data_IF_179426909271
#
_entry.id   IF_179426909271
#
_cell.length_a   1.000
_cell.length_b   1.000
_cell.length_c   1.000
_cell.angle_alpha   90.00
_cell.angle_beta   90.00
_cell.angle_gamma   90.00
#
_symmetry.space_group_name_H-M   'P 1'
#
loop_
_entity.id
_entity.type
_entity.pdbx_description
1 polymer ?
#
# COMPACT_ATOMS: atom_id res chain seq x y z
N UNK A 1 43.06 -41.22 -40.77
CA UNK A 1 42.49 -41.46 -39.17
C UNK A 1 41.93 -40.27 -37.99
N UNK A 2 43.01 -39.49 -37.90
CA UNK A 2 43.01 -38.28 -37.11
C UNK A 2 42.27 -37.51 -36.84
N UNK A 3 41.62 -36.93 -38.45
CA UNK A 3 40.47 -36.50 -38.40
C UNK A 3 39.05 -37.02 -37.88
N UNK A 4 39.32 -38.17 -38.23
CA UNK A 4 37.21 -38.85 -38.28
C UNK A 4 37.27 -38.82 -36.76
N UNK A 5 38.45 -39.30 -35.72
CA UNK A 5 37.89 -39.65 -34.72
C UNK A 5 37.86 -38.08 -33.73
N UNK A 6 38.01 -36.91 -34.11
CA UNK A 6 38.05 -35.75 -33.54
C UNK A 6 36.36 -35.38 -33.83
N UNK A 7 35.89 -35.68 -35.37
CA UNK A 7 34.36 -35.64 -35.75
C UNK A 7 33.68 -36.21 -34.59
N UNK A 8 33.86 -38.02 -34.18
CA UNK A 8 33.15 -38.66 -33.36
C UNK A 8 32.81 -37.63 -32.23
N UNK A 9 34.35 -37.71 -31.39
CA UNK A 9 34.53 -36.85 -30.13
C UNK A 9 32.74 -35.72 -30.21
N UNK A 10 33.24 -34.99 -31.08
CA UNK A 10 32.66 -33.57 -31.51
C UNK A 10 30.98 -33.83 -31.01
N UNK A 11 30.55 -35.05 -32.27
CA UNK A 11 29.45 -35.39 -32.32
C UNK A 11 28.87 -36.54 -30.93
N UNK A 12 29.60 -36.85 -30.49
CA UNK A 12 29.55 -37.34 -28.95
C UNK A 12 29.01 -36.43 -28.04
N UNK A 13 29.99 -35.38 -28.19
CA UNK A 13 30.21 -34.14 -26.80
C UNK A 13 28.35 -33.61 -27.01
N UNK A 14 28.06 -33.03 -28.70
CA UNK A 14 26.60 -32.47 -29.10
C UNK A 14 25.83 -32.91 -28.36
N UNK A 15 25.73 -34.77 -28.82
CA UNK A 15 24.07 -35.31 -28.21
C UNK A 15 24.51 -35.22 -26.93
N UNK A 16 25.79 -35.25 -25.73
CA UNK A 16 25.79 -35.54 -24.49
C UNK A 16 25.02 -33.93 -23.78
N UNK A 17 25.54 -32.62 -24.61
CA UNK A 17 25.39 -31.54 -24.04
C UNK A 17 23.35 -31.02 -24.81
N UNK A 18 22.67 -31.70 -25.63
CA UNK A 18 21.38 -31.69 -26.61
C UNK A 18 20.57 -32.19 -25.02
N UNK A 19 21.46 -33.46 -24.68
CA UNK A 19 20.40 -34.11 -23.87
C UNK A 19 20.56 -34.08 -22.66
N UNK A 20 21.64 -32.85 -21.82
CA UNK A 20 21.78 -32.62 -20.62
C UNK A 20 20.74 -31.29 -20.43
N UNK A 21 20.98 -30.43 -21.78
CA UNK A 21 19.93 -29.51 -21.97
C UNK A 21 18.56 -29.35 -22.04
N UNK A 22 17.97 -31.01 -22.47
CA UNK A 22 17.05 -31.38 -22.60
C UNK A 22 16.69 -32.27 -20.84
N UNK A 23 17.71 -32.79 -20.19
CA UNK A 23 17.47 -33.14 -18.58
C UNK A 23 17.16 -31.69 -17.69
N UNK A 24 17.97 -30.68 -18.08
CA UNK A 24 18.18 -29.56 -17.52
C UNK A 24 16.46 -28.84 -17.32
N UNK A 25 15.79 -28.81 -18.74
CA UNK A 25 14.86 -27.92 -19.11
C UNK A 25 13.42 -29.18 -17.93
N UNK A 26 13.78 -30.28 -18.49
CA UNK A 26 12.79 -31.07 -17.67
C UNK A 26 12.99 -31.30 -16.23
N UNK A 27 14.22 -30.75 -15.87
CA UNK A 27 14.52 -30.82 -14.54
C UNK A 27 14.08 -29.53 -14.18
N UNK A 28 14.20 -28.12 -14.76
CA UNK A 28 13.46 -27.01 -14.08
C UNK A 28 11.97 -27.20 -14.76
N UNK A 29 11.59 -27.71 -15.47
CA UNK A 29 9.70 -27.74 -15.56
C UNK A 29 9.48 -28.28 -14.39
N UNK A 30 10.06 -29.50 -14.25
CA UNK A 30 9.57 -30.51 -12.75
C UNK A 30 9.90 -29.53 -11.33
N UNK A 31 11.12 -28.79 -11.38
CA UNK A 31 11.26 -27.67 -10.41
C UNK A 31 9.75 -26.69 -10.33
N UNK A 32 9.58 -26.31 -11.59
CA UNK A 32 8.17 -25.46 -11.65
C UNK A 32 6.73 -25.89 -11.21
N UNK A 33 6.91 -27.31 -11.00
CA UNK A 33 5.76 -28.15 -10.38
C UNK A 33 5.51 -28.45 -9.06
N UNK A 34 6.73 -28.11 -8.23
CA UNK A 34 5.78 -27.57 -6.81
C UNK A 34 5.76 -26.20 -6.75
N UNK A 35 4.37 -25.91 -5.54
CA UNK A 35 4.15 -24.99 -6.01
C UNK A 35 5.08 -24.06 -4.77
N UNK A 36 5.44 -22.92 -5.48
CA UNK A 36 6.06 -22.26 -4.70
C UNK A 36 5.76 -21.07 -3.44
N UNK A 37 4.95 -22.01 -2.95
CA UNK A 37 4.02 -21.25 -1.99
C UNK A 37 4.81 -21.21 -0.23
N UNK A 38 4.83 -20.62 0.36
CA UNK A 38 5.09 -20.37 2.10
C UNK A 38 4.81 -21.35 2.81
N UNK A 39 5.18 -21.69 3.75
CA UNK A 39 4.32 -22.54 5.20
C UNK A 39 3.92 -21.51 5.31
N UNK A 40 2.40 -21.09 5.89
CA UNK A 40 1.84 -20.38 6.42
C UNK A 40 1.57 -20.57 7.97
N UNK A 41 2.19 -19.38 8.66
CA UNK A 41 2.20 -19.02 10.02
C UNK A 41 0.95 -18.48 10.61
N UNK A 42 0.56 -19.54 11.14
CA UNK A 42 -0.48 -19.22 12.24
C UNK A 42 0.04 -18.85 13.84
N UNK A 43 -0.36 -17.73 14.53
CA UNK A 43 -0.24 -17.74 15.96
C UNK A 43 -1.48 -17.97 16.10
N UNK A 44 -1.29 -18.54 17.30
CA UNK A 44 -2.49 -18.61 18.77
C UNK A 44 -2.27 -18.91 20.11
N UNK A 45 -2.43 -17.94 20.69
CA UNK A 45 -2.01 -17.90 22.11
C UNK A 45 -0.48 -17.66 22.62
N UNK A 46 0.39 -17.07 21.62
CA UNK A 46 1.67 -16.76 21.28
C UNK A 46 2.20 -17.88 20.94
N UNK A 47 1.45 -18.99 20.60
CA UNK A 47 2.47 -20.12 19.84
C UNK A 47 2.26 -19.78 18.44
N UNK A 48 3.13 -19.75 17.69
CA UNK A 48 3.78 -19.92 16.46
C UNK A 48 3.17 -21.51 15.91
N UNK A 49 2.44 -21.79 14.74
CA UNK A 49 2.90 -22.90 14.37
C UNK A 49 3.36 -22.74 12.57
N UNK A 50 3.90 -23.26 11.37
CA UNK A 50 3.71 -23.33 10.16
C UNK A 50 3.55 -24.57 9.85
N UNK A 51 2.17 -24.43 8.67
CA UNK A 51 1.35 -25.48 8.44
C UNK A 51 1.39 -25.56 6.61
N UNK A 52 1.97 -26.34 5.71
CA UNK A 52 2.01 -26.42 4.39
C UNK A 52 0.74 -25.99 3.79
N UNK A 53 0.73 -25.40 2.60
CA UNK A 53 -0.53 -24.65 2.11
C UNK A 53 -1.09 -25.96 1.31
N UNK A 54 -2.50 -26.14 1.53
CA UNK A 54 -2.66 -27.77 1.22
C UNK A 54 -3.82 -26.88 -0.20
N UNK A 55 -3.73 -27.98 -1.10
CA UNK A 55 -4.78 -27.59 -2.25
C UNK A 55 -6.13 -27.43 -1.69
N UNK A 56 -6.57 -26.62 -2.36
CA UNK A 56 -7.79 -25.86 -2.07
C UNK A 56 -8.25 -24.42 -2.78
N UNK A 57 -9.60 -24.13 -2.15
CA UNK A 57 -10.17 -22.37 -2.02
C UNK A 57 -9.72 -21.93 -1.01
N UNK A 58 -9.23 -20.84 -1.64
CA UNK A 58 -8.83 -19.29 -0.28
C UNK A 58 -9.70 -18.43 -0.84
N UNK A 59 -10.09 -17.61 -0.06
CA UNK A 59 -10.60 -16.58 -0.17
C UNK A 59 -10.31 -15.83 1.09
N UNK A 60 -9.30 -14.73 0.88
CA UNK A 60 -8.49 -13.87 1.71
C UNK A 60 -9.01 -12.46 1.07
N UNK A 61 -9.86 -12.01 2.54
CA UNK A 61 -10.56 -10.60 2.29
C UNK A 61 -9.93 -9.63 2.85
N UNK A 62 -9.47 -8.65 2.01
CA UNK A 62 -9.00 -6.86 2.01
C UNK A 62 -9.64 -6.00 2.06
N UNK A 63 -9.45 -5.05 3.15
CA UNK A 63 -10.56 -4.24 3.39
C UNK A 63 -9.68 -2.54 2.86
N UNK A 64 -10.62 -1.68 2.23
CA UNK A 64 -10.39 -0.70 2.04
C UNK A 64 -10.73 0.40 2.76
N UNK A 65 -9.76 0.93 3.39
CA UNK A 65 -9.91 2.18 4.41
C UNK A 65 -10.82 3.70 3.59
N UNK A 66 -11.50 3.76 3.59
CA UNK A 66 -12.01 5.42 3.27
C UNK A 66 -11.46 6.56 4.20
N UNK A 67 -10.17 7.17 3.65
CA UNK A 67 -9.93 7.97 3.96
C UNK A 67 -10.10 9.53 3.22
N UNK A 68 -10.88 11.13 3.73
CA UNK A 68 -10.95 11.75 3.18
C UNK A 68 -9.74 12.93 3.25
N UNK A 69 -10.39 13.98 2.69
CA UNK A 69 -9.08 15.21 2.53
C UNK A 69 -9.68 16.37 3.12
N UNK A 70 -10.44 15.86 4.37
CA UNK A 70 -11.24 17.09 5.36
C UNK A 70 -10.69 17.01 6.86
N UNK A 71 -10.27 18.59 6.80
CA UNK A 71 -9.34 18.00 8.05
C UNK A 71 -9.92 17.68 9.26
N UNK A 72 -11.56 17.88 9.87
CA UNK A 72 -12.18 17.19 10.51
C UNK A 72 -12.49 15.50 10.39
N UNK A 73 -12.39 15.23 9.55
CA UNK A 73 -12.60 13.79 8.54
C UNK A 73 -11.56 12.80 9.19
N UNK A 74 -10.40 13.50 8.79
CA UNK A 74 -8.83 13.38 8.83
C UNK A 74 -8.47 12.78 10.77
N UNK A 75 -8.89 13.96 11.33
CA UNK A 75 -8.68 13.77 12.51
C UNK A 75 -9.68 12.93 13.10
N UNK A 76 -10.77 12.62 12.97
CA UNK A 76 -11.40 11.65 13.17
C UNK A 76 -11.17 10.33 12.97
N UNK A 77 -10.45 10.15 12.03
CA UNK A 77 -10.37 9.08 11.62
C UNK A 77 -8.73 8.58 12.47
N UNK A 78 -7.79 9.70 12.66
CA UNK A 78 -6.92 9.34 13.08
C UNK A 78 -6.96 8.83 14.53
N UNK A 79 -7.89 9.30 15.46
CA UNK A 79 -8.46 9.52 16.61
C UNK A 79 -8.93 7.75 16.72
N UNK A 80 -9.94 7.43 15.92
CA UNK A 80 -10.49 5.81 15.95
C UNK A 80 -9.57 5.00 15.80
N UNK A 81 -8.65 4.99 14.29
CA UNK A 81 -7.41 4.23 13.91
C UNK A 81 -6.58 4.23 15.13
N UNK A 82 -6.13 5.00 15.69
CA UNK A 82 -4.78 5.00 16.68
C UNK A 82 -5.69 4.30 17.76
N UNK A 83 -6.75 4.68 18.33
CA UNK A 83 -7.51 3.66 19.15
C UNK A 83 -7.93 1.86 19.06
N UNK A 84 -7.77 1.79 17.68
CA UNK A 84 -7.54 0.24 17.31
C UNK A 84 -6.40 -0.06 17.37
N UNK A 85 -5.27 0.66 16.76
CA UNK A 85 -3.94 0.34 16.78
C UNK A 85 -3.27 -0.29 18.15
N UNK A 86 -3.84 0.41 19.12
CA UNK A 86 -3.58 -0.09 20.77
C UNK A 86 -3.97 -1.11 21.12
N UNK A 87 -5.40 -1.41 20.89
CA UNK A 87 -6.13 -2.75 20.63
C UNK A 87 -5.10 -3.74 20.31
N UNK A 88 -4.67 -3.51 18.93
CA UNK A 88 -3.68 -4.80 18.28
C UNK A 88 -2.31 -4.41 18.81
N UNK A 89 -2.08 -4.12 20.17
CA UNK A 89 -0.54 -4.11 20.95
C UNK A 89 -1.31 -4.57 22.15
N UNK A 90 -0.07 -5.92 22.63
CA UNK A 90 0.14 -6.00 24.22
C UNK A 90 1.34 -6.37 24.62
N UNK A 91 1.70 -5.33 25.91
CA UNK A 91 2.98 -4.87 26.24
C UNK A 91 4.21 -4.71 25.67
N UNK A 92 3.50 -4.12 24.29
CA UNK A 92 4.29 -3.64 23.45
C UNK A 92 4.79 -4.45 22.24
N UNK A 93 4.01 -5.28 22.10
CA UNK A 93 4.42 -6.36 21.00
C UNK A 93 2.97 -6.45 20.20
N UNK A 94 3.15 -6.83 19.17
CA UNK A 94 1.55 -6.83 17.99
C UNK A 94 0.88 -8.04 18.68
N UNK A 95 -0.26 -7.90 18.47
CA UNK A 95 -1.01 -9.41 18.58
C UNK A 95 -1.23 -10.22 17.35
N UNK A 96 -0.40 -11.34 17.39
CA UNK A 96 -0.43 -11.68 16.02
C UNK A 96 -1.54 -12.64 15.47
N UNK A 97 -2.45 -12.81 16.66
CA UNK A 97 -3.45 -14.11 16.53
C UNK A 97 -4.57 -13.54 15.54
N UNK A 98 -4.78 -12.21 15.65
CA UNK A 98 -5.83 -11.37 14.39
C UNK A 98 -4.83 -10.89 13.19
N UNK A 99 -5.23 -11.06 12.23
CA UNK A 99 -4.79 -10.75 10.69
C UNK A 99 -5.61 -9.51 9.78
N UNK A 100 -4.64 -8.52 9.85
CA UNK A 100 -5.62 -7.27 8.88
C UNK A 100 -4.68 -6.91 7.79
N UNK A 101 -5.23 -7.40 6.85
CA UNK A 101 -5.18 -6.73 5.79
C UNK A 101 -5.81 -5.53 4.64
N UNK A 102 -5.21 -4.91 4.38
CA UNK A 102 -6.08 -3.33 4.69
C UNK A 102 -5.42 -2.65 3.05
N UNK A 103 -5.98 -1.90 2.31
CA UNK A 103 -6.27 -0.56 1.32
C UNK A 103 -6.33 1.09 2.42
N UNK A 104 -4.64 1.47 1.69
CA UNK A 104 -4.35 2.87 2.13
C UNK A 104 -4.77 3.91 1.12
N UNK A 105 -5.40 5.08 0.71
CA UNK A 105 -4.77 5.54 -0.61
C UNK A 105 -3.68 6.66 -0.35
N UNK A 106 -3.25 6.93 -1.25
CA UNK A 106 -2.17 8.11 -0.88
C UNK A 106 -1.85 9.13 -0.31
N UNK A 107 -2.97 9.41 0.18
CA UNK A 107 -3.33 10.83 1.03
C UNK A 107 -3.49 10.61 2.82
N UNK A 108 -3.81 9.10 3.12
CA UNK A 108 -3.48 8.89 4.45
C UNK A 108 -2.17 8.18 4.23
N UNK A 109 -1.37 7.75 4.08
CA UNK A 109 -0.28 7.11 3.14
C UNK A 109 1.09 8.37 3.66
N UNK A 110 0.79 9.44 2.98
CA UNK A 110 1.76 10.77 3.79
C UNK A 110 1.16 10.87 4.87
N UNK A 111 0.09 11.46 4.97
CA UNK A 111 0.03 11.66 6.33
C UNK A 111 0.39 11.16 7.52
N UNK A 112 0.51 9.82 7.47
CA UNK A 112 1.11 8.71 8.37
C UNK A 112 2.75 9.07 8.34
N UNK A 113 3.39 9.54 7.04
CA UNK A 113 4.76 9.98 7.33
C UNK A 113 5.13 11.49 7.83
N UNK A 114 3.95 12.09 7.67
CA UNK A 114 4.17 13.76 8.15
C UNK A 114 3.76 13.20 9.75
N UNK A 115 2.85 12.79 10.24
CA UNK A 115 2.75 12.51 11.96
C UNK A 115 4.28 11.85 12.34
N UNK A 116 4.49 10.97 12.02
CA UNK A 116 6.05 10.38 12.31
C UNK A 116 6.96 11.57 12.22
N UNK A 117 6.89 12.42 11.52
CA UNK A 117 7.95 13.29 11.46
C UNK A 117 7.47 14.72 12.19
N UNK A 118 6.73 14.59 13.06
CA UNK A 118 6.12 15.22 13.50
C UNK A 118 4.90 16.50 12.93
N UNK A 119 5.12 16.85 11.71
CA UNK A 119 4.58 17.65 10.72
C UNK A 119 3.10 17.97 10.79
N UNK A 120 2.90 19.07 10.07
CA UNK A 120 1.56 19.23 10.15
C UNK A 120 0.79 18.51 8.51
N UNK A 121 -0.55 18.06 8.64
CA UNK A 121 -1.08 17.97 7.53
C UNK A 121 -1.32 19.14 6.68
N UNK A 122 -1.28 19.38 5.63
CA UNK A 122 -1.13 20.42 4.14
C UNK A 122 -2.28 21.27 4.72
N UNK A 123 -3.79 21.00 4.98
CA UNK A 123 -4.53 21.67 5.47
C UNK A 123 -4.47 22.39 7.15
N UNK A 124 -3.55 22.14 7.77
CA UNK A 124 -3.01 22.47 9.11
C UNK A 124 -1.93 23.33 9.10
N UNK A 125 -1.12 23.36 8.29
CA UNK A 125 0.28 24.27 8.18
C UNK A 125 -0.24 25.57 8.91
N UNK A 126 -1.15 26.09 8.71
CA UNK A 126 -1.56 27.99 9.16
C UNK A 126 -1.75 27.59 10.60
N UNK A 127 -1.52 26.63 11.36
CA UNK A 127 -1.63 26.59 12.85
C UNK A 127 -0.36 26.84 13.69
N UNK A 128 0.73 25.81 12.38
CA UNK A 128 2.10 26.19 12.64
C UNK A 128 2.37 27.74 13.01
N UNK A 129 2.06 28.57 11.80
CA UNK A 129 2.28 30.06 12.18
C UNK A 129 1.60 31.17 13.39
N UNK A 130 2.51 32.06 13.32
CA UNK A 130 2.20 32.82 14.41
C UNK A 130 0.77 33.72 13.84
N UNK A 131 0.18 34.02 14.91
CA UNK A 131 -1.48 34.48 14.16
C UNK A 131 -0.77 36.51 13.95
N UNK A 132 0.03 36.90 13.80
CA UNK A 132 0.24 38.03 14.01
C UNK A 132 0.77 38.17 12.34
N UNK A 133 1.34 36.84 12.13
CA UNK A 133 2.27 36.88 10.31
C UNK A 133 1.11 36.10 9.44
N UNK A 134 -0.29 36.14 9.39
CA UNK A 134 -0.94 35.21 8.53
C UNK A 134 -1.45 36.46 7.71
N UNK A 135 -1.64 36.30 6.51
CA UNK A 135 -1.76 37.36 5.63
C UNK A 135 -3.57 36.93 5.22
N UNK A 136 -4.04 37.72 4.41
CA UNK A 136 -5.53 37.73 4.48
C UNK A 136 -6.21 36.26 4.01
N UNK A 137 -5.39 36.07 3.07
CA UNK A 137 -5.88 34.52 2.52
C UNK A 137 -5.97 33.70 3.28
N UNK A 138 -4.75 33.61 4.52
CA UNK A 138 -4.52 32.83 5.47
C UNK A 138 -5.99 33.19 6.39
N UNK A 139 -5.96 34.19 6.73
CA UNK A 139 -7.46 34.49 7.74
C UNK A 139 -8.26 34.27 6.79
N UNK A 140 -8.67 34.35 6.10
CA UNK A 140 -9.88 34.05 5.32
C UNK A 140 -9.98 32.70 5.42
N UNK A 141 -9.28 31.90 4.98
CA UNK A 141 -9.59 30.22 5.67
C UNK A 141 -9.87 29.73 6.99
N UNK A 142 -8.62 30.52 7.76
CA UNK A 142 -9.24 29.73 9.01
C UNK A 142 -10.36 30.43 9.17
N UNK A 143 -11.22 31.22 9.07
CA UNK A 143 -12.25 32.22 9.66
C UNK A 143 -13.27 31.30 9.09
N UNK A 144 -13.37 30.67 7.86
CA UNK A 144 -14.15 29.64 7.23
C UNK A 144 -14.27 28.23 7.85
N UNK A 145 -13.19 27.62 8.33
CA UNK A 145 -12.56 26.40 8.81
C UNK A 145 -13.41 26.85 10.69
N UNK A 146 -13.63 27.96 10.93
CA UNK A 146 -13.85 28.71 12.21
C UNK A 146 -14.94 28.91 12.03
N UNK A 147 -16.09 28.53 11.77
CA UNK A 147 -17.51 29.68 11.24
C UNK A 147 -18.59 29.35 12.35
N UNK A 148 -18.35 28.22 12.99
CA UNK A 148 -18.98 28.00 13.72
C UNK A 148 -18.69 28.87 15.54
N UNK A 149 -17.35 29.05 15.15
CA UNK A 149 -17.24 30.36 16.36
C UNK A 149 -17.53 31.43 16.57
N UNK A 150 -18.45 31.97 17.27
CA UNK A 150 -19.20 33.32 17.43
C UNK A 150 -17.90 34.49 18.13
N UNK A 151 -16.87 34.51 18.03
CA UNK A 151 -16.13 35.51 18.44
C UNK A 151 -17.12 37.03 18.87
N UNK A 152 -16.84 37.85 20.09
CA UNK A 152 -17.37 38.48 19.96
C UNK A 152 -16.37 39.88 20.29
N UNK A 153 -15.26 39.36 21.36
CA UNK A 153 -13.72 40.47 21.39
C UNK A 153 -13.22 39.96 19.98
N UNK A 154 -11.93 40.91 20.58
CA UNK A 154 -11.07 40.60 19.21
C UNK A 154 -10.63 40.99 18.14
N UNK A 155 -12.61 41.48 17.38
CA UNK A 155 -12.35 40.93 16.14
C UNK A 155 -11.57 42.21 15.31
N UNK A 156 -11.10 40.99 13.82
CA UNK A 156 -10.08 42.60 13.14
C UNK A 156 -8.33 42.60 13.92
N UNK A 157 -7.99 42.05 15.15
CA UNK A 157 -6.82 41.74 15.70
C UNK A 157 -6.30 40.63 15.38
N UNK A 158 -4.85 40.75 15.76
CA UNK A 158 -4.11 39.39 15.85
C UNK A 158 -4.70 38.20 16.82
N UNK A 159 -4.95 39.05 17.94
CA UNK A 159 -5.69 38.33 18.94
C UNK A 159 -7.28 36.93 18.47
N UNK A 160 -7.79 37.73 17.97
CA UNK A 160 -8.97 36.96 16.91
C UNK A 160 -8.52 35.74 16.50
N UNK A 161 -7.24 35.99 15.25
CA UNK A 161 -6.83 34.72 14.52
C UNK A 161 -5.88 33.72 15.63
N UNK A 162 -5.34 34.23 16.95
CA UNK A 162 -4.85 33.51 17.63
C UNK A 162 -5.72 32.28 18.24
N UNK A 163 -6.98 33.05 18.72
CA UNK A 163 -8.43 32.12 19.10
C UNK A 163 -8.61 31.46 18.07
N UNK A 164 -8.88 31.66 17.41
CA UNK A 164 -9.73 30.98 16.14
C UNK A 164 -8.64 29.45 16.02
N UNK A 165 -7.24 29.86 15.90
CA UNK A 165 -5.88 28.63 15.83
C UNK A 165 -6.17 28.10 16.74
N UNK A 166 -6.32 28.46 17.91
CA UNK A 166 -6.63 27.39 19.00
C UNK A 166 -8.25 26.70 19.64
N UNK A 167 -9.02 27.09 18.95
CA UNK A 167 -10.29 26.68 18.74
C UNK A 167 -10.17 25.69 18.24
N UNK A 168 -9.62 25.42 16.27
CA UNK A 168 -9.36 24.55 15.72
C UNK A 168 -8.43 23.56 16.21
N UNK A 169 -7.19 24.17 17.52
CA UNK A 169 -6.73 22.97 18.04
C UNK A 169 -7.36 22.10 19.13
N UNK A 170 -8.44 22.96 19.56
CA UNK A 170 -9.16 22.17 20.69
C UNK A 170 -10.25 21.37 19.96
N UNK A 171 -10.58 21.38 19.04
CA UNK A 171 -11.66 20.67 18.21
C UNK A 171 -10.65 19.21 17.69
N UNK A 172 -9.32 19.72 17.01
CA UNK A 172 -8.11 18.41 16.46
C UNK A 172 -8.03 17.62 17.61
N UNK A 173 -7.67 18.01 18.97
CA UNK A 173 -7.73 17.03 20.27
C UNK A 173 -9.30 16.87 20.66
N UNK A 174 -10.35 17.29 20.76
CA UNK A 174 -11.37 16.93 21.10
C UNK A 174 -11.47 17.31 22.35
N UNK A 175 -10.99 18.12 22.81
CA UNK A 175 -10.91 19.13 23.72
C UNK A 175 -11.96 19.65 24.18
N UNK A 176 -12.82 19.61 25.33
CA UNK A 176 -14.12 20.30 25.78
C UNK A 176 -13.60 22.08 26.28
N UNK A 177 -14.46 22.46 26.92
CA UNK A 177 -14.41 23.88 27.53
C UNK A 177 -13.61 24.92 27.25
N UNK A 178 -13.44 25.40 25.63
CA UNK A 178 -12.77 26.38 24.82
C UNK A 178 -13.48 27.44 25.55
N UNK A 179 -12.63 28.64 25.81
CA UNK A 179 -13.18 29.90 26.08
C UNK A 179 -12.78 31.21 25.41
N UNK A 180 -14.24 31.53 24.74
CA UNK A 180 -14.51 32.22 23.49
C UNK A 180 -13.89 33.56 23.50
N UNK A 181 -13.97 34.23 24.74
CA UNK A 181 -13.31 35.42 24.90
C UNK A 181 -12.00 35.84 26.07
N UNK A 182 -11.40 34.54 25.86
CA UNK A 182 -10.14 34.54 26.55
C UNK A 182 -9.14 34.71 25.52
N UNK A 183 -8.02 35.78 26.46
CA UNK A 183 -6.99 36.12 25.98
C UNK A 183 -5.78 34.78 26.43
N UNK A 184 -5.62 34.58 24.84
CA UNK A 184 -4.59 32.98 24.94
C UNK A 184 -3.38 33.92 24.32
N UNK A 185 -2.15 32.57 24.30
CA UNK A 185 -0.58 33.36 23.99
C UNK A 185 -0.67 32.53 23.11
N UNK A 186 0.63 32.70 22.36
CA UNK A 186 1.50 31.90 21.52
C UNK A 186 1.90 30.59 22.39
N UNK A 187 2.61 30.82 23.22
CA UNK A 187 2.86 29.50 23.52
C UNK A 187 1.69 28.47 24.51
N UNK A 188 0.43 29.18 24.50
CA UNK A 188 -1.05 28.26 25.00
C UNK A 188 -1.26 27.15 23.21
N UNK A 189 -0.96 28.19 22.23
CA UNK A 189 -0.83 27.30 20.94
C UNK A 189 0.20 26.21 20.92
N UNK A 190 1.77 26.79 20.56
CA UNK A 190 2.87 25.67 20.80
C UNK A 190 2.16 24.02 21.56
N UNK A 191 2.37 24.76 22.84
CA UNK A 191 1.93 23.39 23.99
C UNK A 191 0.49 22.42 23.25
N UNK A 192 -0.40 22.82 22.75
CA UNK A 192 -1.50 22.34 22.05
C UNK A 192 -1.13 21.56 20.66
N UNK A 193 -0.19 22.70 19.96
CA UNK A 193 0.59 21.98 18.49
C UNK A 193 1.13 20.88 18.68
N UNK A 194 2.28 20.97 20.44
CA UNK A 194 2.78 19.30 20.35
C UNK A 194 2.17 18.51 20.80
N UNK A 195 1.20 18.68 21.82
CA UNK A 195 0.01 17.67 21.85
C UNK A 195 -0.55 16.76 20.49
N UNK A 196 -1.24 18.05 20.03
CA UNK A 196 -1.43 16.88 18.32
C UNK A 196 -0.38 15.88 17.81
N UNK A 197 0.83 16.75 17.54
CA UNK A 197 1.96 16.17 17.33
C UNK A 197 2.17 14.86 17.16
N UNK A 198 2.14 14.57 18.63
CA UNK A 198 2.68 13.65 20.22
C UNK A 198 1.48 12.47 19.64
N UNK A 199 -0.02 12.52 19.78
CA UNK A 199 -0.60 12.18 19.70
C UNK A 199 -0.64 11.41 18.41
N UNK A 200 -0.57 12.08 17.00
CA UNK A 200 -0.52 11.69 15.85
C UNK A 200 0.96 10.54 15.48
N UNK A 201 1.92 11.04 16.17
CA UNK A 201 3.25 10.51 15.86
C UNK A 201 3.15 8.91 16.61
N UNK A 202 2.38 8.87 17.86
CA UNK A 202 1.93 7.58 18.42
C UNK A 202 0.89 6.48 17.62
N UNK A 203 0.02 7.10 16.72
CA UNK A 203 -0.75 6.58 15.68
C UNK A 203 0.01 6.15 14.76
N UNK A 204 0.69 7.01 13.94
CA UNK A 204 1.82 6.63 13.18
C UNK A 204 3.04 5.25 13.45
N UNK A 205 3.66 5.31 14.64
CA UNK A 205 4.64 4.52 15.77
C UNK A 205 3.50 3.18 15.87
N UNK A 206 2.42 3.21 16.09
CA UNK A 206 1.79 1.65 16.49
C UNK A 206 1.07 1.64 15.29
N UNK A 207 1.04 1.98 14.05
CA UNK A 207 0.90 1.46 12.60
C UNK A 207 1.81 0.57 12.31
N UNK A 208 3.35 1.42 12.12
CA UNK A 208 4.17 0.41 11.73
C UNK A 208 4.73 -0.60 13.11
N UNK A 209 4.45 -0.78 13.66
CA UNK A 209 4.41 -1.77 14.80
C UNK A 209 3.50 -2.81 15.08
N UNK A 210 2.48 -2.52 14.49
CA UNK A 210 0.95 -3.58 14.45
C UNK A 210 1.24 -4.71 13.89
N UNK A 211 1.97 -5.02 12.86
CA UNK A 211 2.05 -5.97 11.93
C UNK A 211 0.92 -6.15 10.79
N UNK A 212 0.54 -4.79 10.99
CA UNK A 212 -1.05 -5.01 9.86
C UNK A 212 -0.12 -4.99 8.43
N UNK A 213 -0.77 -6.21 7.53
CA UNK A 213 -0.75 -5.94 6.20
C UNK A 213 -1.04 -4.74 5.50
N UNK A 214 -0.67 -3.80 4.78
CA UNK A 214 -1.27 -2.82 4.07
C UNK A 214 -0.92 -2.64 2.58
N UNK A 215 -1.67 -2.27 1.73
CA UNK A 215 -1.61 -2.12 0.41
C UNK A 215 -1.79 -0.63 0.07
N UNK A 216 -0.46 -0.01 -0.70
CA UNK A 216 -0.43 1.66 -1.07
C UNK A 216 -1.61 1.49 -1.84
N UNK A 217 -3.00 2.19 -2.48
CA UNK A 217 -3.69 2.31 -3.62
C UNK A 217 -3.27 3.53 -4.59
N UNK A 218 -2.78 2.99 -5.58
CA UNK A 218 -2.25 3.92 -6.97
C UNK A 218 -3.27 3.83 -8.61
N UNK A 219 -3.59 4.18 -8.91
CA UNK A 219 -3.73 4.86 -10.19
C UNK A 219 -3.07 4.61 -11.41
N UNK A 220 -3.31 3.34 -11.74
CA UNK A 220 -2.41 3.34 -13.42
C UNK A 220 -1.76 4.54 -13.73
N UNK A 221 -2.28 5.94 -14.27
CA UNK A 221 -2.44 6.10 -14.42
C UNK A 221 -1.32 7.55 -14.01
N UNK A 222 -1.12 7.26 -12.78
CA UNK A 222 0.17 7.86 -12.00
C UNK A 222 0.99 7.10 -11.38
N UNK A 223 1.25 5.89 -11.93
CA UNK A 223 2.28 4.97 -11.76
C UNK A 223 3.18 5.00 -13.00
N UNK A 224 4.38 4.37 -13.26
CA UNK A 224 5.52 4.96 -14.25
C UNK A 224 4.89 3.73 -15.11
N UNK A 225 4.03 2.67 -14.82
CA UNK A 225 3.12 2.37 -16.01
C UNK A 225 2.23 2.91 -16.88
N UNK A 226 2.23 4.35 -17.02
CA UNK A 226 1.25 4.50 -17.80
C UNK A 226 2.43 5.14 -18.98
N UNK A 227 3.91 4.93 -18.79
CA UNK A 227 4.81 4.82 -20.44
C UNK A 227 4.20 3.61 -21.19
N UNK A 228 3.63 2.33 -20.68
CA UNK A 228 3.59 1.06 -21.40
C UNK A 228 2.30 1.93 -22.50
N UNK A 229 1.71 2.50 -21.79
CA UNK A 229 0.35 2.84 -23.00
C UNK A 229 1.11 3.91 -24.28
N UNK A 230 2.49 4.34 -24.18
CA UNK A 230 3.09 4.91 -25.36
C UNK A 230 3.64 4.25 -26.11
N UNK A 231 3.27 3.64 -27.26
CA UNK A 231 3.45 3.21 -28.83
C UNK A 231 4.76 3.32 -29.15
N UNK A 232 5.25 4.65 -28.56
CA UNK A 232 6.52 4.55 -29.18
C UNK A 232 7.63 4.19 -28.48
N UNK A 233 7.04 3.38 -27.19
CA UNK A 233 8.68 3.23 -26.63
C UNK A 233 8.89 1.74 -26.68
N UNK A 234 7.57 0.82 -27.62
CA UNK A 234 7.90 -0.31 -27.30
C UNK A 234 7.14 -0.81 -28.94
N UNK A 235 7.87 -0.20 -29.85
CA UNK A 235 7.89 -0.17 -31.63
C UNK A 235 9.52 0.13 -31.38
N UNK A 236 10.07 -0.77 -30.92
CA UNK A 236 11.72 -1.31 -30.91
C UNK A 236 11.63 -1.38 -32.67
N UNK A 237 11.85 -0.35 -33.58
CA UNK A 237 12.37 -1.22 -34.72
C UNK A 237 12.90 -2.44 -35.04
N UNK A 238 12.34 -3.47 -35.37
CA UNK A 238 13.56 -4.77 -35.76
C UNK A 238 14.70 -4.74 -35.34
N UNK A 239 15.76 -3.99 -35.92
CA UNK A 239 16.96 -3.90 -36.30
C UNK A 239 17.97 -3.66 -34.93
N UNK A 240 17.55 -3.43 -34.21
CA UNK A 240 18.33 -2.98 -32.75
C UNK A 240 18.07 -3.55 -31.28
N UNK A 241 18.94 -4.82 -31.48
CA UNK A 241 18.96 -5.67 -29.86
C UNK A 241 20.00 -4.78 -29.03
N UNK A 242 19.64 -4.25 -28.03
CA UNK A 242 20.49 -3.58 -27.40
C UNK A 242 20.93 -5.00 -26.03
N UNK A 243 20.02 -5.40 -26.03
CA UNK A 243 20.36 -7.18 -24.93
C UNK A 243 19.46 -8.28 -25.02
N UNK A 244 19.47 -9.19 -25.41
CA UNK A 244 18.46 -10.16 -25.46
C UNK A 244 17.77 -10.60 -24.48
N UNK A 245 17.96 -10.30 -23.01
CA UNK A 245 17.00 -10.17 -21.69
C UNK A 245 16.20 -8.70 -21.71
N UNK A 246 15.04 -9.26 -21.69
CA UNK A 246 13.88 -8.57 -21.36
C UNK A 246 14.18 -7.81 -20.12
N UNK A 247 14.41 -8.36 -19.19
CA UNK A 247 15.26 -7.70 -17.82
C UNK A 247 15.96 -6.58 -18.33
N UNK A 248 16.68 -6.07 -19.02
CA UNK A 248 17.44 -4.95 -19.06
C UNK A 248 16.45 -3.90 -20.04
N UNK A 249 15.47 -4.22 -20.30
CA UNK A 249 14.75 -3.50 -21.51
C UNK A 249 13.20 -2.92 -20.87
N UNK A 250 13.25 -3.24 -19.44
CA UNK A 250 11.36 -2.32 -19.12
C UNK A 250 12.39 -1.70 -18.12
N UNK A 251 11.42 -0.18 -18.75
CA UNK A 251 11.72 0.86 -17.48
C UNK A 251 10.52 0.52 -16.59
N UNK A 252 10.97 0.34 -15.27
CA UNK A 252 10.21 -0.69 -13.99
C UNK A 252 10.04 0.21 -12.85
N UNK A 253 8.88 1.13 -12.51
CA UNK A 253 8.69 1.65 -11.61
C UNK A 253 8.79 0.94 -10.11
N UNK A 254 9.77 1.29 -9.66
CA UNK A 254 10.23 1.39 -8.16
C UNK A 254 9.01 1.85 -7.72
N UNK A 255 8.19 1.14 -6.60
CA UNK A 255 7.44 1.59 -5.81
C UNK A 255 7.68 0.41 -4.67
N UNK A 256 8.48 1.57 -3.52
CA UNK A 256 8.47 1.07 -2.21
C UNK A 256 7.32 0.60 -1.63
N UNK A 257 6.99 -0.92 -1.39
CA UNK A 257 6.19 -1.82 -0.78
C UNK A 257 5.09 -2.31 -1.65
N UNK A 258 4.02 -2.82 -0.79
CA UNK A 258 2.82 -3.71 -1.02
C UNK A 258 1.68 -2.26 -2.10
N UNK A 259 1.54 -3.11 -3.42
CA UNK A 259 0.50 -1.53 -4.23
C UNK A 259 -0.50 -2.20 -4.68
N UNK A 260 -1.84 -1.85 -4.75
CA UNK A 260 -2.99 -2.08 -4.97
C UNK A 260 -3.43 -1.07 -6.44
N UNK A 261 -3.17 -1.27 -7.49
CA UNK A 261 -3.27 -0.54 -8.59
C UNK A 261 -4.53 -0.57 -9.31
N UNK A 262 -5.24 0.71 -9.03
CA UNK A 262 -6.29 0.87 -9.83
C UNK A 262 -6.57 1.35 -11.48
N UNK A 263 -7.73 1.18 -12.16
CA UNK A 263 -7.84 1.29 -13.27
C UNK A 263 -7.02 1.02 -14.22
N UNK A 264 -6.30 -0.09 -14.34
CA UNK A 264 -5.21 -0.91 -15.31
C UNK A 264 -5.97 -0.77 -16.41
N UNK A 265 -4.80 -0.36 -17.77
CA UNK A 265 -5.49 -0.32 -18.84
C UNK A 265 -5.75 -2.07 -19.13
N UNK A 266 -6.76 -2.09 -19.85
CA UNK A 266 -7.65 -3.43 -20.20
C UNK A 266 -6.80 -3.63 -21.90
N UNK A 267 -6.16 -3.07 -22.27
CA UNK A 267 -4.96 -3.32 -23.44
C UNK A 267 -3.99 -4.37 -22.56
N UNK A 268 -3.22 -4.10 -21.49
CA UNK A 268 -1.97 -4.21 -21.52
C UNK A 268 -2.33 -5.56 -20.41
N UNK A 269 -3.97 -6.05 -19.73
CA UNK A 269 -4.00 -6.98 -19.29
C UNK A 269 -3.54 -8.18 -19.91
N UNK A 270 -3.89 -8.69 -21.10
CA UNK A 270 -3.82 -9.59 -21.62
C UNK A 270 -2.32 -10.14 -21.75
N UNK A 271 -1.66 -8.95 -22.22
CA UNK A 271 -0.17 -9.11 -22.48
C UNK A 271 0.49 -9.27 -21.24
N UNK A 272 -0.07 -8.90 -20.05
CA UNK A 272 0.34 -9.28 -18.42
C UNK A 272 0.13 -10.47 -18.14
N UNK A 273 -1.36 -10.78 -18.89
CA UNK A 273 -1.31 -12.96 -18.39
C UNK A 273 -0.64 -13.70 -19.04
N UNK A 274 0.02 -12.82 -20.54
CA UNK A 274 0.54 -13.82 -21.41
C UNK A 274 1.93 -13.75 -21.14
N UNK A 275 2.72 -12.58 -19.90
CA UNK A 275 3.83 -12.92 -19.75
C UNK A 275 4.88 -12.29 -20.98
N UNK A 276 4.14 -11.07 -21.90
CA UNK A 276 4.55 -10.47 -22.90
C UNK A 276 4.91 -9.18 -22.44
N UNK A 277 4.21 -8.28 -21.25
CA UNK A 277 4.18 -7.61 -20.42
C UNK A 277 5.47 -8.12 -19.25
N UNK A 278 6.52 -7.41 -18.72
CA UNK A 278 6.82 -7.97 -17.59
C UNK A 278 7.17 -6.56 -16.65
N UNK A 279 7.09 -6.77 -15.12
CA UNK A 279 7.10 -6.03 -14.31
C UNK A 279 8.26 -6.41 -13.21
N UNK A 280 8.38 -5.48 -12.06
CA UNK A 280 9.22 -5.89 -11.16
C UNK A 280 8.72 -5.96 -9.84
N UNK A 281 8.16 -6.54 -9.12
CA UNK A 281 7.43 -6.61 -7.67
C UNK A 281 7.30 -7.43 -7.20
N UNK A 282 7.30 -8.14 -5.88
CA UNK A 282 7.09 -8.68 -5.10
C UNK A 282 5.64 -9.49 -5.13
N UNK A 283 4.57 -8.21 -5.26
CA UNK A 283 3.95 -8.45 -4.69
C UNK A 283 2.65 -7.43 -5.07
N UNK A 284 1.68 -7.55 -6.38
CA UNK A 284 1.13 -6.53 -6.99
C UNK A 284 -0.72 -6.88 -6.90
N UNK A 285 -1.13 -6.53 -6.18
CA UNK A 285 -2.82 -6.14 -6.58
C UNK A 285 -3.49 -5.29 -7.50
N UNK A 286 -4.23 -5.78 -8.13
CA UNK A 286 -4.53 -5.17 -10.11
C UNK A 286 -5.83 -5.40 -9.95
N UNK A 287 -6.77 -4.03 -9.67
CA UNK A 287 -7.94 -3.79 -9.89
C UNK A 287 -8.51 -4.05 -11.82
N UNK A 288 -8.98 -5.43 -11.70
CA UNK A 288 -9.42 -5.47 -13.24
C UNK A 288 -10.85 -5.49 -13.67
N UNK A 289 -11.31 -6.02 -14.90
CA UNK A 289 -12.84 -6.54 -14.99
C UNK A 289 -13.19 -7.43 -15.57
N UNK A 290 -11.63 -8.25 -16.45
CA UNK A 290 -11.30 -9.28 -16.64
C UNK A 290 -11.31 -10.80 -16.22
N UNK A 291 -10.08 -10.72 -15.49
CA UNK A 291 -9.17 -11.52 -14.80
C UNK A 291 -9.69 -11.75 -13.39
N UNK A 292 -9.60 -12.89 -12.39
CA UNK A 292 -9.23 -13.01 -11.13
C UNK A 292 -8.51 -14.11 -11.06
N UNK A 293 -8.10 -14.33 -9.93
CA UNK A 293 -6.89 -15.02 -9.32
C UNK A 293 -5.45 -14.67 -9.64
N UNK A 294 -4.41 -15.51 -9.64
CA UNK A 294 -3.53 -14.53 -9.64
C UNK A 294 -2.14 -15.88 -10.73
N UNK A 295 -1.36 -14.96 -10.84
CA UNK A 295 -0.49 -15.48 -12.05
C UNK A 295 1.42 -14.93 -11.34
N UNK A 296 2.30 -15.82 -12.14
CA UNK A 296 3.61 -15.45 -11.97
C UNK A 296 4.37 -14.34 -13.15
N UNK A 297 4.71 -13.31 -13.32
CA UNK A 297 5.23 -12.45 -14.04
C UNK A 297 6.53 -12.59 -13.40
N UNK A 298 7.80 -13.39 -14.06
CA UNK A 298 9.08 -13.78 -13.79
C UNK A 298 9.04 -13.79 -12.33
N UNK A 299 10.03 -13.24 -11.42
CA UNK A 299 9.86 -13.54 -9.86
C UNK A 299 8.20 -12.65 -9.42
N UNK A 300 7.75 -11.97 -10.13
CA UNK A 300 6.72 -11.27 -9.28
C UNK A 300 5.54 -12.30 -9.35
N UNK A 301 4.93 -11.50 -8.10
CA UNK A 301 3.57 -12.18 -7.89
C UNK A 301 2.15 -11.42 -8.64
N UNK A 302 2.02 -11.32 -9.57
CA UNK A 302 0.41 -10.57 -9.60
C UNK A 302 -0.93 -11.13 -9.81
N UNK A 303 -1.59 -10.58 -8.51
CA UNK A 303 -2.89 -11.13 -8.10
C UNK A 303 -4.03 -10.28 -8.61
N UNK A 304 -4.89 -10.58 -9.29
CA UNK A 304 -6.06 -9.89 -10.05
C UNK A 304 -7.38 -9.94 -9.14
N UNK A 305 -7.88 -8.78 -8.51
CA UNK A 305 -8.42 -8.35 -8.18
C UNK A 305 -9.64 -8.15 -8.71
N UNK A 306 -10.93 -8.14 -8.59
CA UNK A 306 -12.41 -7.83 -9.22
C UNK A 306 -13.00 -8.86 -9.79
N UNK A 307 -14.07 -8.37 -9.98
CA UNK A 307 -15.35 -9.54 -10.71
C UNK A 307 -14.87 -10.09 -12.17
N UNK A 308 -13.96 -10.15 -12.15
CA UNK A 308 -13.69 -10.81 -13.97
C UNK A 308 -14.39 -12.43 -14.12
N UNK A 309 -14.76 -12.54 -15.20
CA UNK A 309 -15.43 -13.91 -15.55
C UNK A 309 -14.08 -15.04 -15.52
N UNK A 310 -12.62 -14.32 -16.25
CA UNK A 310 -11.96 -15.39 -16.49
C UNK A 310 -10.89 -16.07 -15.39
N UNK A 311 -11.03 -16.85 -14.79
CA UNK A 311 -10.05 -17.67 -13.76
C UNK A 311 -8.97 -17.81 -14.88
N UNK A 312 -7.61 -16.93 -13.43
CA UNK A 312 -6.26 -16.85 -13.95
C UNK A 312 -5.45 -17.84 -12.95
N UNK A 313 -4.90 -19.20 -12.50
CA UNK A 313 -4.65 -19.78 -11.07
C UNK A 313 -3.48 -20.39 -11.45
N UNK A 314 -2.20 -19.95 -11.62
CA UNK A 314 -1.22 -20.12 -12.16
C UNK A 314 -0.78 -22.28 -11.26
N UNK A 315 -1.22 -22.45 -10.22
CA UNK A 315 -1.54 -23.96 -9.84
C UNK A 315 -2.87 -23.81 -9.66
N UNK A 316 -3.25 -24.64 -10.81
CA UNK A 316 -4.87 -24.52 -10.31
C UNK A 316 -5.86 -25.33 -9.56
N UNK A 317 -4.88 -26.05 -8.81
CA UNK A 317 -5.29 -27.10 -7.53
C UNK A 317 -5.51 -26.10 -6.32
N UNK A 318 -4.84 -24.68 -6.41
CA UNK A 318 -4.58 -23.56 -5.33
C UNK A 318 -5.65 -22.43 -6.06
N UNK A 319 -6.71 -22.58 -5.60
CA UNK A 319 -7.59 -21.12 -5.90
C UNK A 319 -7.37 -20.16 -4.86
N UNK A 320 -6.70 -19.31 -5.16
CA UNK A 320 -6.26 -18.42 -4.05
C UNK A 320 -7.06 -16.74 -4.75
N UNK A 321 -8.36 -16.44 -3.67
CA UNK A 321 -8.94 -15.08 -4.36
C UNK A 321 -8.69 -14.01 -3.06
N UNK A 322 -8.36 -13.21 -3.99
CA UNK A 322 -8.61 -11.84 -2.72
C UNK A 322 -9.45 -10.85 -2.94
N UNK A 323 -10.74 -10.84 -2.04
CA UNK A 323 -12.05 -10.23 -2.01
C UNK A 323 -11.63 -8.89 -1.70
N UNK A 324 -11.84 -7.64 -1.88
CA UNK A 324 -11.87 -6.49 -1.66
C UNK A 324 -13.31 -6.25 -0.95
N UNK A 325 -13.45 -5.64 -0.05
CA UNK A 325 -14.43 -4.81 0.94
C UNK A 325 -14.23 -3.65 1.16
N UNK A 326 -15.06 -2.82 0.94
CA UNK A 326 -14.90 -1.45 1.74
C UNK A 326 -15.63 -1.42 3.45
N UNK A 327 -15.01 -0.58 4.42
CA UNK A 327 -14.90 -0.99 5.38
C UNK A 327 -15.22 0.79 5.87
N UNK A 328 -16.17 1.27 6.95
CA UNK A 328 -15.29 2.17 7.63
C UNK A 328 -14.56 2.00 8.91
N UNK A 329 -13.73 2.81 9.09
CA UNK A 329 -12.51 2.69 10.35
C UNK A 329 -13.65 2.31 11.63
N UNK A 330 -14.45 2.88 11.64
CA UNK A 330 -15.27 2.60 12.90
C UNK A 330 -15.40 0.94 13.49
N UNK A 331 -15.27 0.29 11.77
CA UNK A 331 -16.06 -1.46 12.00
C UNK A 331 -14.55 -2.31 11.68
N UNK A 332 -13.85 -1.66 11.82
CA UNK A 332 -12.31 -2.43 11.29
C UNK A 332 -11.61 -3.52 12.61
N UNK A 333 -12.62 -2.82 13.78
CA UNK A 333 -12.74 -3.97 15.22
C UNK A 333 -13.54 -5.39 15.17
N UNK A 334 -14.34 -5.51 14.39
CA UNK A 334 -15.10 -6.07 13.89
C UNK A 334 -14.97 -7.61 12.79
N UNK A 335 -14.29 -6.97 12.19
CA UNK A 335 -13.15 -8.10 11.29
C UNK A 335 -11.83 -8.65 11.21
N UNK A 336 -11.90 -9.26 11.02
CA UNK A 336 -10.69 -10.72 11.02
C UNK A 336 -10.18 -11.31 9.52
N UNK A 337 -8.73 -11.69 9.33
CA UNK A 337 -9.07 -12.75 8.41
C UNK A 337 -8.09 -13.44 9.06
N UNK A 338 -8.23 -14.75 8.53
CA UNK A 338 -7.15 -16.07 8.58
C UNK A 338 -6.06 -16.36 7.93
N UNK A 339 -5.66 -15.57 7.21
CA UNK A 339 -4.86 -15.60 6.12
C UNK A 339 -4.36 -13.84 5.71
N UNK A 340 -3.28 -13.56 5.73
CA UNK A 340 -2.65 -12.73 5.45
C UNK A 340 -2.59 -12.62 3.55
N UNK A 341 -2.40 -11.54 2.67
CA UNK A 341 -2.12 -12.03 1.07
C UNK A 341 -0.71 -12.36 0.74
N UNK A 342 0.07 -11.79 1.74
CA UNK A 342 1.88 -12.25 1.59
C UNK A 342 1.49 -13.63 2.16
N UNK A 343 1.06 -14.15 3.12
CA UNK A 343 0.99 -15.72 3.49
C UNK A 343 1.64 -16.74 2.66
N UNK A 344 0.75 -16.58 1.02
CA UNK A 344 0.60 -17.36 0.19
C UNK A 344 1.74 -17.04 -0.87
N UNK A 345 2.04 -15.99 -0.82
CA UNK A 345 3.28 -15.25 -2.12
C UNK A 345 4.19 -14.48 -1.28
N UNK A 346 5.41 -14.66 -2.36
CA UNK A 346 7.03 -13.56 -2.22
C UNK A 346 7.16 -12.45 -2.58
#
# INVERSE_FOLDING_TARGET
MKKLSIMLFIALSMTTFSFFDKIKSEIQLKLEDAPRFENIKTTKNGKTTAKPIKPGTYNIEIYELNYSGDVFEKNRFFNIFGKFLETKMKNGKAITDEKYSIIINNLLYNDLKKAKAESFFDEEEILGLPASSLNDYQKSQLAEMTKKLNLSEYIGTDQEYLNRQIYMLYMLLNMKNYEVNKVYSELDKELLVKQLKDARKKTADLFEQSGIEYFIQESFVNTNLNKFTDDSLYKFDKDVVISEKIEDQAILPEIDGNVYITAFDANLIDSLVENKLKLRRKLLLLENSKYQGYTYNEENTVIFTGDGESKVYYYPDYKINVVKKDIDISDLENVNSEYYVSDFFK
#
